data_IF_872292925248
#
_entry.id   IF_872292925248
#
_cell.length_a   1.000
_cell.length_b   1.000
_cell.length_c   1.000
_cell.angle_alpha   90.00
_cell.angle_beta   90.00
_cell.angle_gamma   90.00
#
_symmetry.space_group_name_H-M   'P 1'
#
loop_
_entity.id
_entity.type
_entity.pdbx_description
1 polymer ?
#
# COMPACT_ATOMS: atom_id res chain seq x y z
N UNK A 1 20.07 -2.11 -31.28
CA UNK A 1 19.94 -0.92 -31.58
C UNK A 1 20.13 -0.52 -30.48
N UNK A 2 21.45 0.86 -30.48
CA UNK A 2 21.83 1.45 -29.43
C UNK A 2 20.98 2.08 -28.71
N UNK A 3 20.15 2.31 -27.30
CA UNK A 3 19.44 3.27 -26.65
C UNK A 3 20.32 5.13 -26.63
N UNK A 4 19.34 5.52 -27.47
CA UNK A 4 20.58 7.07 -27.26
C UNK A 4 19.87 6.99 -26.17
N UNK A 5 21.24 8.12 -25.97
CA UNK A 5 21.59 8.71 -24.66
C UNK A 5 20.44 10.47 -24.55
N UNK A 6 19.75 9.92 -23.57
CA UNK A 6 18.88 11.48 -23.38
C UNK A 6 19.68 11.91 -21.74
N UNK A 7 19.75 13.08 -21.71
CA UNK A 7 20.60 14.15 -20.49
C UNK A 7 19.64 14.94 -20.74
N UNK A 8 18.76 14.92 -19.37
CA UNK A 8 17.74 16.34 -19.39
C UNK A 8 18.35 17.19 -17.79
N UNK A 9 18.61 18.68 -18.02
CA UNK A 9 18.93 19.55 -16.91
C UNK A 9 17.77 19.37 -15.88
N UNK A 10 18.01 19.28 -14.71
CA UNK A 10 17.15 19.90 -13.69
C UNK A 10 16.55 20.99 -13.55
N UNK A 11 17.38 21.98 -14.24
CA UNK A 11 16.71 23.24 -14.51
C UNK A 11 15.23 23.42 -15.18
N UNK A 12 15.03 22.12 -16.00
CA UNK A 12 14.40 22.25 -17.01
C UNK A 12 13.04 21.26 -16.40
N UNK A 13 13.44 20.89 -15.64
CA UNK A 13 12.16 20.09 -14.78
C UNK A 13 11.42 20.72 -13.99
N UNK A 14 9.84 20.65 -13.94
CA UNK A 14 8.92 21.83 -13.27
C UNK A 14 8.99 20.86 -11.72
N UNK A 15 9.21 21.55 -11.16
CA UNK A 15 8.61 21.11 -9.33
C UNK A 15 7.20 20.81 -8.96
N UNK A 16 6.52 20.02 -8.81
CA UNK A 16 5.68 19.20 -8.64
C UNK A 16 5.74 19.37 -7.25
N UNK A 17 3.89 19.41 -6.41
CA UNK A 17 3.76 19.53 -5.09
C UNK A 17 3.54 18.22 -4.69
N UNK A 18 3.74 17.77 -3.77
CA UNK A 18 3.43 16.57 -2.91
C UNK A 18 2.22 16.50 -2.49
N UNK A 19 1.19 15.65 -2.48
CA UNK A 19 0.15 15.35 -2.09
C UNK A 19 0.09 14.15 -1.07
N UNK A 20 -0.06 14.93 0.23
CA UNK A 20 -0.37 13.49 1.17
C UNK A 20 -1.76 13.08 1.58
N UNK A 21 -1.69 12.10 1.79
CA UNK A 21 -2.56 11.39 2.48
C UNK A 21 -2.73 11.17 3.89
N UNK A 22 -1.52 11.09 4.55
CA UNK A 22 -1.05 11.81 5.75
C UNK A 22 0.26 12.17 6.08
N UNK A 23 -0.11 13.58 6.12
CA UNK A 23 1.83 14.26 6.10
C UNK A 23 2.24 13.85 7.65
N UNK A 24 3.53 13.94 7.74
CA UNK A 24 4.69 13.81 6.91
C UNK A 24 5.02 12.10 5.93
N UNK A 25 4.21 10.86 6.32
CA UNK A 25 4.67 10.31 6.60
C UNK A 25 3.91 9.12 5.33
N UNK A 26 2.52 9.53 4.41
CA UNK A 26 2.04 8.38 3.38
C UNK A 26 1.86 9.64 2.50
N UNK A 27 2.34 9.56 1.61
CA UNK A 27 2.07 10.86 0.31
C UNK A 27 1.22 9.59 -0.82
N UNK A 28 0.21 10.72 -1.36
CA UNK A 28 -0.37 9.81 -2.45
C UNK A 28 0.40 9.47 -3.91
N UNK A 29 -0.23 8.65 -4.61
CA UNK A 29 0.65 8.18 -5.50
C UNK A 29 2.24 7.90 -5.16
N UNK A 30 2.57 7.08 -4.08
CA UNK A 30 3.84 6.93 -3.57
C UNK A 30 3.35 5.17 -3.27
N UNK A 31 4.92 4.33 -2.71
CA UNK A 31 4.54 3.26 -2.01
C UNK A 31 5.35 3.95 -0.85
N UNK A 32 4.74 3.47 0.65
CA UNK A 32 5.10 3.49 1.83
C UNK A 32 4.90 2.48 2.36
N UNK A 33 6.50 1.82 3.65
CA UNK A 33 6.60 0.77 3.72
C UNK A 33 6.43 1.08 5.84
N UNK A 34 5.18 0.24 6.21
CA UNK A 34 5.37 0.09 7.39
C UNK A 34 5.82 -0.91 7.99
N UNK A 35 7.12 -1.26 8.43
CA UNK A 35 7.99 -2.41 9.37
C UNK A 35 7.90 -1.94 10.59
N UNK A 36 7.78 -3.48 11.25
CA UNK A 36 7.54 -3.55 12.51
C UNK A 36 8.23 -5.15 13.01
N UNK A 37 8.40 -5.63 13.94
CA UNK A 37 8.22 -6.80 14.76
C UNK A 37 7.30 -7.44 14.42
N UNK A 38 7.19 -9.06 14.29
CA UNK A 38 5.40 -9.06 14.85
C UNK A 38 5.18 -8.91 15.97
N UNK A 39 3.90 -8.67 16.39
CA UNK A 39 3.00 -8.64 17.40
C UNK A 39 3.28 -6.53 17.91
N UNK A 40 4.06 -6.30 17.42
CA UNK A 40 4.26 -4.65 17.62
C UNK A 40 2.72 -3.87 17.31
N UNK A 41 1.96 -4.75 16.84
CA UNK A 41 0.20 -3.83 16.58
C UNK A 41 0.29 -2.98 15.06
N UNK A 42 1.05 -3.68 14.01
CA UNK A 42 0.99 -3.02 12.48
C UNK A 42 -0.15 -3.48 11.84
N UNK A 43 -0.54 -3.95 11.60
CA UNK A 43 -1.90 -4.04 11.44
C UNK A 43 -3.05 -3.27 12.44
N UNK A 44 -3.20 -3.74 13.44
CA UNK A 44 -3.94 -2.51 14.28
C UNK A 44 -4.16 -1.21 14.23
N UNK A 45 -2.04 -0.54 14.09
CA UNK A 45 -2.15 0.86 14.00
C UNK A 45 -3.15 1.08 11.85
N UNK A 46 -2.50 0.02 11.09
CA UNK A 46 -2.94 0.46 9.72
C UNK A 46 -4.42 0.51 9.72
N UNK A 47 -5.25 -0.51 10.21
CA UNK A 47 -6.94 -1.10 10.72
C UNK A 47 -7.20 0.36 11.08
N UNK A 48 -6.83 1.25 12.27
CA UNK A 48 -7.23 2.29 12.63
C UNK A 48 -6.78 3.54 11.78
N UNK A 49 -5.99 3.54 10.76
CA UNK A 49 -5.41 4.76 9.87
C UNK A 49 -6.70 4.73 9.10
N UNK A 50 -7.14 3.30 8.41
CA UNK A 50 -7.90 2.93 7.61
C UNK A 50 -9.69 3.38 8.11
N UNK A 51 -9.39 3.39 8.97
CA UNK A 51 -10.93 3.61 10.40
C UNK A 51 -11.05 5.78 10.00
N UNK A 52 -10.64 5.87 10.08
CA UNK A 52 -10.54 7.37 10.19
C UNK A 52 -10.36 7.64 8.78
N UNK A 53 -9.57 7.23 7.74
CA UNK A 53 -9.93 7.64 6.14
C UNK A 53 -11.17 7.42 5.89
N UNK A 54 -11.83 6.21 6.55
CA UNK A 54 -13.26 6.06 6.50
C UNK A 54 -14.10 6.58 6.24
N UNK A 55 -14.28 7.61 7.12
CA UNK A 55 -15.01 8.75 7.94
C UNK A 55 -14.59 10.04 7.57
N UNK A 56 -13.11 10.20 6.61
CA UNK A 56 -12.91 11.22 6.58
C UNK A 56 -12.06 12.38 8.07
N UNK A 57 -11.33 11.53 9.01
CA UNK A 57 -11.19 12.02 9.91
C UNK A 57 -10.00 12.24 9.90
N UNK A 58 -9.57 13.41 10.70
CA UNK A 58 -8.38 13.81 10.77
C UNK A 58 -6.83 13.20 10.92
N UNK A 59 -6.36 13.09 11.13
CA UNK A 59 -5.50 11.91 11.21
C UNK A 59 -4.15 13.31 11.98
N UNK A 60 -3.44 12.49 12.64
CA UNK A 60 -2.39 12.96 13.99
C UNK A 60 -1.48 13.85 12.90
N UNK A 61 -1.37 15.22 13.50
CA UNK A 61 0.01 15.64 12.97
C UNK A 61 -0.44 16.88 11.22
N UNK A 62 -2.04 16.51 11.06
CA UNK A 62 -2.97 17.11 9.99
C UNK A 62 -3.68 18.03 10.55
N UNK A 63 -3.34 19.24 9.97
CA UNK A 63 -4.85 20.80 10.06
C UNK A 63 -6.03 20.54 9.76
N UNK A 64 -5.87 19.08 8.80
CA UNK A 64 -7.60 18.98 8.40
C UNK A 64 -7.67 17.60 7.74
N UNK A 65 -9.11 17.32 7.84
CA UNK A 65 -9.23 15.91 7.46
C UNK A 65 -9.47 15.45 6.05
N UNK A 66 -9.18 14.72 5.28
CA UNK A 66 -9.38 14.41 3.94
C UNK A 66 -11.30 13.96 3.97
N UNK A 67 -12.00 14.32 2.27
CA UNK A 67 -13.31 13.56 2.69
C UNK A 67 -13.01 12.01 2.82
N UNK A 68 -14.72 11.37 3.08
CA UNK A 68 -14.46 9.86 3.19
C UNK A 68 -13.43 9.42 1.96
N UNK A 69 -12.85 8.40 2.33
CA UNK A 69 -12.37 7.72 1.22
C UNK A 69 -12.38 6.16 1.37
N UNK A 70 -12.29 5.26 0.05
CA UNK A 70 -12.33 3.86 -0.18
C UNK A 70 -10.79 3.20 -0.10
N UNK A 71 -10.88 2.77 0.60
CA UNK A 71 -9.73 1.52 0.47
C UNK A 71 -9.73 0.09 0.11
N UNK A 72 -8.97 -0.42 -0.25
CA UNK A 72 -8.47 -2.31 -0.74
C UNK A 72 -7.63 -2.00 0.31
N UNK A 73 -7.88 -3.38 0.87
CA UNK A 73 -7.07 -4.26 2.04
C UNK A 73 -7.14 -5.58 1.62
N UNK A 74 -6.20 -5.77 1.74
CA UNK A 74 -5.37 -6.82 1.04
C UNK A 74 -4.82 -7.67 1.87
N UNK A 75 -5.27 -8.85 1.92
CA UNK A 75 -4.45 -9.72 3.43
C UNK A 75 -4.19 -11.34 2.61
N UNK A 76 -3.32 -11.44 3.13
CA UNK A 76 -2.97 -13.32 3.05
C UNK A 76 -2.27 -14.23 4.14
N UNK A 77 -2.66 -13.46 5.25
CA UNK A 77 -2.49 -13.93 6.55
C UNK A 77 -3.27 -14.45 7.27
N UNK A 78 -4.32 -13.07 7.28
CA UNK A 78 -5.60 -13.47 8.06
C UNK A 78 -6.70 -13.39 7.74
N UNK A 79 -7.75 -14.40 8.03
CA UNK A 79 -9.09 -14.06 7.60
C UNK A 79 -9.97 -13.46 7.42
N UNK A 80 -10.52 -13.03 6.56
CA UNK A 80 -11.28 -11.60 6.63
C UNK A 80 -12.85 -11.26 7.42
N UNK A 81 -13.38 -12.92 7.57
CA UNK A 81 -14.55 -13.43 8.35
C UNK A 81 -14.40 -12.83 9.28
N UNK A 82 -13.38 -13.32 10.29
CA UNK A 82 -13.32 -13.91 11.67
C UNK A 82 -12.53 -13.33 12.54
N UNK A 83 -11.02 -12.76 11.39
CA UNK A 83 -10.34 -11.37 11.48
C UNK A 83 -10.28 -10.44 11.63
N UNK A 84 -10.29 -10.67 10.04
CA UNK A 84 -10.00 -8.20 9.72
C UNK A 84 -11.55 -7.73 9.85
N UNK A 85 -12.39 -8.08 9.08
CA UNK A 85 -13.84 -7.20 9.36
C UNK A 85 -14.13 -6.83 10.63
N UNK A 86 -14.05 -8.16 12.00
CA UNK A 86 -14.30 -7.96 13.32
C UNK A 86 -13.42 -6.18 13.85
N UNK A 87 -11.76 -6.52 13.49
CA UNK A 87 -11.28 -5.58 13.64
C UNK A 87 -11.56 -4.19 12.99
N UNK A 88 -11.80 -4.37 11.98
CA UNK A 88 -12.43 -3.10 11.65
C UNK A 88 -13.41 -2.66 11.94
N UNK A 89 -14.48 -2.88 12.75
CA UNK A 89 -15.77 -2.73 13.02
C UNK A 89 -15.50 -1.96 14.17
N UNK A 90 -14.43 -3.32 15.25
CA UNK A 90 -14.22 -2.47 16.28
C UNK A 90 -13.32 -1.80 16.69
N UNK A 91 -12.44 -1.08 15.66
CA UNK A 91 -11.67 0.28 15.33
C UNK A 91 -12.34 0.82 15.24
N UNK A 92 -14.30 1.12 14.66
CA UNK A 92 -15.32 1.88 14.04
C UNK A 92 -14.77 2.19 12.77
N UNK A 93 -14.38 1.59 11.49
CA UNK A 93 -14.46 1.56 10.26
C UNK A 93 -15.76 1.66 9.34
N UNK A 94 -15.89 2.10 8.47
CA UNK A 94 -17.24 2.14 7.66
C UNK A 94 -16.73 0.90 6.33
N UNK A 95 -16.92 0.18 7.06
CA UNK A 95 -16.76 -1.02 6.17
C UNK A 95 -17.56 -1.27 4.67
N UNK A 96 -18.34 -0.27 4.47
CA UNK A 96 -18.73 -0.64 3.29
C UNK A 96 -17.62 0.39 2.17
N UNK A 97 -16.81 1.08 3.46
CA UNK A 97 -15.43 1.58 1.97
C UNK A 97 -14.43 0.60 1.95
N UNK A 98 -14.34 -0.39 2.56
CA UNK A 98 -12.89 -0.99 2.81
C UNK A 98 -13.19 -2.03 1.91
N UNK A 99 -12.83 -2.56 0.36
CA UNK A 99 -12.62 -3.56 -0.32
C UNK A 99 -11.90 -4.60 -0.21
N UNK A 100 -11.48 -5.49 -0.95
CA UNK A 100 -10.70 -6.81 -1.16
C UNK A 100 -10.80 -6.95 -2.23
N UNK A 101 -9.65 -7.45 -2.95
CA UNK A 101 -9.51 -8.09 -4.01
C UNK A 101 -9.95 -9.83 -4.00
N UNK A 102 -10.27 -10.55 -4.68
CA UNK A 102 -10.50 -12.34 -4.93
C UNK A 102 -9.97 -12.36 -5.41
N UNK A 103 -8.76 -13.17 -4.58
CA UNK A 103 -7.45 -14.61 -5.58
C UNK A 103 -7.70 -15.18 -4.77
N UNK A 104 -8.61 -16.12 -4.41
CA UNK A 104 -9.34 -17.37 -4.44
C UNK A 104 -8.57 -18.09 -5.74
N UNK A 105 -8.88 -17.90 -6.80
CA UNK A 105 -8.95 -18.66 -8.47
C UNK A 105 -7.24 -18.15 -8.38
N UNK A 106 -6.92 -17.33 -7.98
CA UNK A 106 -5.14 -16.84 -9.03
C UNK A 106 -4.70 -16.05 -8.21
N UNK A 107 -3.79 -16.55 -7.26
CA UNK A 107 -3.15 -15.48 -5.76
C UNK A 107 -2.34 -14.33 -6.65
N UNK A 108 -2.56 -13.02 -6.00
CA UNK A 108 -2.39 -11.58 -5.74
C UNK A 108 -0.67 -11.35 -6.09
N UNK A 109 -0.38 -10.99 -7.20
CA UNK A 109 1.12 -10.09 -6.82
C UNK A 109 1.49 -8.69 -7.14
N UNK A 110 2.31 -8.22 -6.21
CA UNK A 110 2.68 -7.03 -6.62
C UNK A 110 2.71 -6.43 -8.26
N UNK A 111 2.98 -7.15 -9.11
CA UNK A 111 2.93 -6.82 -10.43
C UNK A 111 1.77 -7.25 -10.96
N UNK A 112 0.67 -7.45 -10.41
CA UNK A 112 -0.66 -7.86 -10.90
C UNK A 112 -1.36 -6.77 -11.53
N UNK A 113 -1.75 -7.12 -12.89
CA UNK A 113 -2.59 -5.38 -13.36
C UNK A 113 -4.17 -5.53 -12.68
N UNK A 114 -4.61 -6.69 -11.89
CA UNK A 114 -5.58 -6.51 -11.13
C UNK A 114 -5.76 -5.58 -9.64
N UNK A 115 -4.34 -5.08 -9.49
CA UNK A 115 -4.22 -4.10 -8.39
C UNK A 115 -4.58 -2.95 -9.13
N UNK A 116 -3.90 -2.45 -10.61
CA UNK A 116 -4.51 -1.33 -10.81
C UNK A 116 -6.08 -0.95 -11.51
N UNK A 117 -6.35 -2.33 -12.13
CA UNK A 117 -8.43 -2.14 -12.29
C UNK A 117 -8.86 -2.11 -10.83
N UNK A 118 -8.40 -2.71 -9.63
CA UNK A 118 -8.98 -2.53 -8.39
C UNK A 118 -9.29 -1.15 -7.88
N UNK A 119 -8.26 -0.55 -7.98
CA UNK A 119 -8.46 1.41 -7.72
C UNK A 119 -8.74 2.21 -8.61
N UNK A 120 -8.61 1.83 -9.80
CA UNK A 120 -9.99 2.57 -10.92
C UNK A 120 -11.84 2.61 -10.62
N UNK A 121 -11.63 0.56 -10.13
CA UNK A 121 -13.33 0.50 -10.31
C UNK A 121 -14.09 0.90 -9.06
N UNK A 122 -13.34 0.86 -7.98
CA UNK A 122 -13.51 1.00 -6.58
C UNK A 122 -13.26 2.97 -6.25
N UNK A 123 -12.46 3.61 -6.95
CA UNK A 123 -11.97 4.91 -6.62
C UNK A 123 -11.34 5.16 -5.32
N UNK A 124 -10.54 3.41 -5.06
CA UNK A 124 -9.76 3.88 -3.95
C UNK A 124 -8.45 5.05 -3.88
N UNK A 125 -8.03 5.84 -2.75
CA UNK A 125 -7.29 6.36 -1.99
C UNK A 125 -6.25 6.07 -1.48
N UNK A 126 -6.17 4.77 -0.99
CA UNK A 126 -5.31 3.59 -0.12
C UNK A 126 -5.41 2.35 -0.63
N UNK A 127 -4.06 1.63 -1.38
CA UNK A 127 -4.43 0.49 -0.85
C UNK A 127 -3.35 -0.04 0.03
N UNK A 128 -3.74 -1.44 0.34
CA UNK A 128 -3.06 -1.59 1.70
C UNK A 128 -2.99 -3.13 1.34
N UNK A 129 -1.29 -3.54 1.22
CA UNK A 129 -0.86 -5.27 1.05
C UNK A 129 -0.40 -5.76 2.27
N UNK A 130 -0.67 -6.59 2.96
CA UNK A 130 -0.49 -6.76 4.58
C UNK A 130 -0.28 -8.48 4.53
N UNK A 131 1.37 -9.62 4.61
CA UNK A 131 1.93 -8.59 4.53
C UNK A 131 3.09 -8.35 2.94
N UNK A 132 3.59 -7.64 2.93
CA UNK A 132 4.28 -7.71 1.51
C UNK A 132 4.85 -8.96 0.81
N UNK A 133 5.19 -9.61 2.11
CA UNK A 133 6.42 -11.10 1.55
C UNK A 133 5.13 -11.86 0.97
N UNK A 134 3.77 -11.80 1.19
CA UNK A 134 2.73 -12.81 0.46
C UNK A 134 2.62 -12.58 -0.96
N UNK A 135 2.72 -10.92 -1.32
CA UNK A 135 2.55 -11.00 -2.69
C UNK A 135 4.06 -10.63 -3.71
N UNK A 136 5.22 -10.80 -3.53
CA UNK A 136 6.16 -10.92 -3.85
C UNK A 136 6.21 -11.99 -5.11
N UNK A 137 5.23 -13.05 -5.12
CA UNK A 137 5.54 -14.32 -6.46
C UNK A 137 6.34 -15.30 -6.11
N UNK A 138 5.95 -16.41 -6.62
CA UNK A 138 7.30 -18.02 -6.61
C UNK A 138 8.39 -17.46 -6.67
N UNK A 139 9.42 -17.58 -6.47
CA UNK A 139 11.24 -17.68 -6.68
C UNK A 139 11.29 -16.54 -6.32
N UNK A 140 11.06 -15.36 -5.93
CA UNK A 140 10.90 -14.11 -5.78
C UNK A 140 11.56 -14.09 -4.00
N UNK A 141 12.89 -13.68 -4.27
CA UNK A 141 13.97 -13.71 -2.68
C UNK A 141 13.80 -12.17 -2.29
N UNK A 142 13.28 -11.53 -1.51
CA UNK A 142 13.27 -10.14 -0.88
C UNK A 142 14.26 -10.10 -0.49
N UNK A 143 15.47 -10.33 0.05
CA UNK A 143 17.08 -9.83 0.35
C UNK A 143 18.00 -9.70 -0.79
N UNK A 144 16.78 -10.34 -2.26
CA UNK A 144 17.69 -9.55 -3.31
C UNK A 144 17.23 -8.62 -3.90
N UNK A 145 18.49 -7.64 -3.79
CA UNK A 145 18.32 -6.09 -4.42
C UNK A 145 17.41 -6.15 -5.75
N UNK A 146 18.42 -7.22 -6.73
CA UNK A 146 18.22 -7.32 -8.10
C UNK A 146 16.71 -7.71 -8.53
N UNK A 147 16.18 -8.68 -7.53
CA UNK A 147 14.86 -9.15 -7.88
C UNK A 147 14.03 -8.56 -7.36
N UNK A 148 13.74 -7.59 -6.20
CA UNK A 148 12.35 -6.38 -5.71
C UNK A 148 12.67 -5.44 -6.63
N UNK A 149 14.03 -4.56 -6.82
CA UNK A 149 13.90 -3.41 -7.49
C UNK A 149 13.35 -3.09 -8.62
N UNK A 150 12.66 -4.33 -9.84
CA UNK A 150 11.98 -4.04 -10.80
C UNK A 150 10.55 -4.80 -10.14
N UNK A 151 10.43 -5.69 -9.57
CA UNK A 151 9.04 -5.39 -8.58
C UNK A 151 8.26 -3.66 -7.97
N UNK A 152 9.21 -3.41 -7.39
CA UNK A 152 8.83 -1.98 -6.52
C UNK A 152 8.79 -1.01 -8.01
N UNK A 153 9.60 -0.61 -8.47
CA UNK A 153 9.30 0.27 -9.45
C UNK A 153 8.06 -0.08 -10.57
N UNK A 154 6.99 -1.33 -11.15
CA UNK A 154 6.18 -1.27 -11.21
C UNK A 154 4.85 -0.69 -10.74
N UNK A 155 5.17 -1.07 -9.12
CA UNK A 155 3.97 -1.32 -7.76
C UNK A 155 3.90 0.38 -8.16
N UNK A 156 5.77 1.33 -7.81
CA UNK A 156 5.29 2.57 -7.87
C UNK A 156 4.64 2.98 -9.32
N UNK A 157 4.79 2.53 -10.16
CA UNK A 157 4.59 3.03 -11.65
C UNK A 157 2.90 3.28 -11.41
N UNK A 158 2.35 1.97 -10.84
CA UNK A 158 0.66 1.82 -10.45
C UNK A 158 0.39 3.09 -9.79
N UNK A 159 1.10 3.14 -8.41
CA UNK A 159 0.75 4.53 -7.54
C UNK A 159 0.51 5.67 -8.15
N UNK A 160 1.56 6.17 -9.27
CA UNK A 160 1.93 7.47 -9.75
C UNK A 160 0.46 7.21 -10.74
N UNK A 161 0.28 6.43 -11.84
CA UNK A 161 -0.58 6.71 -12.74
C UNK A 161 -1.84 6.62 -12.17
N UNK A 162 -2.23 5.99 -10.93
CA UNK A 162 -3.83 5.91 -10.08
C UNK A 162 -3.63 7.06 -9.27
N UNK A 163 -2.47 7.57 -8.94
CA UNK A 163 -2.76 8.72 -7.54
C UNK A 163 -2.44 8.23 -6.62
N UNK A 164 -3.37 6.79 -5.94
CA UNK A 164 -3.83 6.02 -5.49
C UNK A 164 -2.34 5.65 -4.25
N UNK A 165 -2.01 6.05 -2.82
CA UNK A 165 -1.45 6.19 -2.00
C UNK A 165 -1.43 4.44 -1.91
N UNK A 166 0.01 3.89 -1.45
CA UNK A 166 -0.01 2.57 -1.56
C UNK A 166 0.94 2.28 -0.46
N UNK A 167 0.60 1.40 0.78
CA UNK A 167 0.68 0.86 1.58
C UNK A 167 1.34 -0.71 1.61
N UNK A 168 2.73 -0.74 1.81
CA UNK A 168 2.83 -2.04 2.79
C UNK A 168 3.89 -2.70 4.21
N UNK A 169 2.58 -3.50 4.12
CA UNK A 169 3.33 -3.92 5.76
C UNK A 169 4.52 -5.40 5.54
N UNK A 170 5.41 -4.65 6.37
CA UNK A 170 6.68 -5.47 6.47
C UNK A 170 7.00 -6.01 7.35
N UNK A 171 6.86 -7.23 8.05
CA UNK A 171 7.23 -8.20 8.77
C UNK A 171 8.67 -8.48 8.81
N UNK A 172 9.42 -7.51 9.98
CA UNK A 172 11.71 -8.24 10.00
C UNK A 172 11.18 -9.61 10.12
N UNK A 173 12.15 -10.29 9.31
CA UNK A 173 12.04 -11.61 9.85
C UNK A 173 13.66 -11.43 9.90
N UNK A 174 14.62 -11.29 11.54
CA UNK A 174 15.30 -11.43 12.51
C UNK A 174 16.18 -12.97 11.40
N UNK A 175 17.32 -12.43 10.78
CA UNK A 175 18.12 -13.60 10.60
C UNK A 175 18.14 -14.42 11.73
N UNK A 176 17.73 -15.80 11.84
CA UNK A 176 18.29 -16.72 13.31
C UNK A 176 20.11 -16.09 13.40
N UNK A 177 19.90 -15.67 14.43
CA UNK A 177 21.69 -15.68 15.16
C UNK A 177 21.92 -17.10 15.32
N UNK A 178 23.46 -16.99 14.16
CA UNK A 178 23.99 -18.10 13.85
C UNK A 178 25.02 -18.43 15.44
#
# INVERSE_FOLDING_TARGET
MRKELKIISLSEIKTEEVKWLWYPYIPFGKVTIVQGDPGEGKTTFVLSVIAALTHGETLPECETGLPPMNVIYQTAEDGLADTIKPRLEAVGADCSRVQTIDDSQSMLTLTDQRLEEAIHSTDAGLLVLDPLQAYLGSGVDMHRANEIRPIMKKLSAVAERTGCAVVLSLIHISEPTR
#
